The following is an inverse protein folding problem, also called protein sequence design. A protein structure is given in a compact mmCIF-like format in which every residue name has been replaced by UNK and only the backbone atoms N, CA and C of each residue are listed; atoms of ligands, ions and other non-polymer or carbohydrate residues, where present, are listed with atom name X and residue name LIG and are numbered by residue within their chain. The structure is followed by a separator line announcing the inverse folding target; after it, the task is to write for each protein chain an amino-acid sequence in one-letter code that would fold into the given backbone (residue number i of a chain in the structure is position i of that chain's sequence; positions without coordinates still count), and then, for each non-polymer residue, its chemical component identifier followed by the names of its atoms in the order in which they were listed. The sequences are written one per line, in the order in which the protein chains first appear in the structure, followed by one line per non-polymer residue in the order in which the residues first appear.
data_IF_167242142878
#
_entry.id   IF_167242142878
#
_cell.length_a   1.000
_cell.length_b   1.000
_cell.length_c   1.000
_cell.angle_alpha   90.00
_cell.angle_beta   90.00
_cell.angle_gamma   90.00
#
_symmetry.space_group_name_H-M   'P 1'
#
loop_
_entity.id
_entity.type
_entity.pdbx_description
1 polymer ?
#
# COMPACT_ATOMS: atom_id res chain seq x y z
N UNK A 1 -2.48 -29.98 34.31
CA UNK A 1 -1.98 -28.42 33.93
C UNK A 1 -2.04 -28.57 32.81
N UNK A 2 -3.17 -27.42 32.24
CA UNK A 2 -3.64 -27.06 31.30
C UNK A 2 -2.56 -25.85 30.62
N UNK A 3 -1.81 -26.02 30.07
CA UNK A 3 -1.30 -25.08 29.07
C UNK A 3 -2.42 -24.03 29.12
N UNK A 4 -2.17 -22.56 29.17
CA UNK A 4 -2.59 -21.38 28.86
C UNK A 4 -2.04 -21.29 27.49
N UNK A 5 -2.99 -21.69 26.45
CA UNK A 5 -2.64 -21.39 24.78
C UNK A 5 -2.79 -19.46 25.10
N UNK A 6 -2.11 -18.95 24.80
CA UNK A 6 -2.12 -17.29 24.84
C UNK A 6 -2.63 -17.16 23.22
N UNK A 7 -3.97 -16.54 23.42
CA UNK A 7 -4.26 -16.51 22.17
C UNK A 7 -3.56 -15.56 21.63
N UNK A 8 -2.62 -16.06 20.25
CA UNK A 8 -1.57 -14.76 19.81
C UNK A 8 -2.69 -13.88 19.33
N UNK A 9 -2.19 -12.86 18.99
CA UNK A 9 -2.72 -11.42 19.18
C UNK A 9 -2.89 -11.33 17.88
N UNK A 10 -4.10 -10.80 16.85
CA UNK A 10 -4.19 -10.73 15.67
C UNK A 10 -3.06 -9.57 15.09
N UNK A 11 -2.46 -10.09 14.15
CA UNK A 11 -1.10 -9.31 13.35
C UNK A 11 -2.00 -8.26 12.49
N UNK A 12 -1.88 -6.91 12.48
CA UNK A 12 -2.09 -5.27 11.80
C UNK A 12 -0.54 -5.42 11.25
N UNK A 13 -1.16 -4.77 9.91
CA UNK A 13 0.12 -4.15 9.27
C UNK A 13 -0.58 -2.24 8.77
N UNK A 14 0.25 -1.74 8.96
CA UNK A 14 0.03 -0.36 8.47
C UNK A 14 1.51 0.11 8.02
N UNK A 15 1.23 0.44 6.56
CA UNK A 15 2.08 1.06 5.91
C UNK A 15 1.99 2.44 5.17
N UNK A 16 3.05 2.82 5.22
CA UNK A 16 2.90 4.69 4.80
C UNK A 16 3.58 4.88 3.79
N UNK A 17 3.74 5.82 2.97
CA UNK A 17 4.79 6.19 2.16
C UNK A 17 5.69 7.32 2.60
N UNK A 18 7.13 7.64 2.42
CA UNK A 18 7.94 8.41 2.55
C UNK A 18 7.51 9.94 2.27
N UNK A 19 6.76 10.46 2.61
CA UNK A 19 6.62 12.32 1.80
C UNK A 19 7.30 13.45 3.12
N UNK A 20 7.95 12.78 4.14
CA UNK A 20 8.84 13.44 5.09
C UNK A 20 7.72 14.42 5.51
N UNK A 21 6.68 14.86 5.54
CA UNK A 21 5.75 15.70 6.28
C UNK A 21 4.29 15.30 7.03
N UNK A 22 4.50 14.32 7.74
CA UNK A 22 2.19 13.95 8.40
C UNK A 22 2.21 15.22 9.12
N UNK A 23 0.77 15.71 8.51
CA UNK A 23 -0.20 16.71 8.61
C UNK A 23 -0.84 16.36 9.85
N UNK A 24 -1.75 18.07 10.44
CA UNK A 24 -2.66 16.85 11.37
C UNK A 24 -3.28 16.68 11.42
N UNK A 25 -4.06 16.42 10.22
CA UNK A 25 -5.27 15.01 9.36
C UNK A 25 -4.34 13.90 9.65
N UNK A 26 -3.36 13.36 9.47
CA UNK A 26 -2.13 12.20 9.63
C UNK A 26 -2.09 12.04 10.97
N UNK A 27 -1.83 12.42 11.53
CA UNK A 27 -1.99 12.53 13.10
C UNK A 27 -2.90 11.87 14.31
N UNK A 28 -3.75 13.01 13.73
CA UNK A 28 -5.09 12.93 14.36
C UNK A 28 -6.35 12.08 13.78
N UNK A 29 -6.21 11.25 12.47
CA UNK A 29 -6.87 10.56 11.86
C UNK A 29 -6.41 9.33 12.06
N UNK A 30 -4.79 8.70 12.56
CA UNK A 30 -3.85 7.95 12.43
C UNK A 30 -3.50 7.13 13.17
N UNK A 31 -2.38 8.16 13.64
CA UNK A 31 -1.50 8.00 15.17
C UNK A 31 -2.11 8.05 16.33
N UNK A 32 -2.80 9.25 16.07
CA UNK A 32 -3.40 8.88 17.69
C UNK A 32 -4.39 7.39 18.39
N UNK A 33 -4.42 6.53 17.22
CA UNK A 33 -4.89 5.32 17.22
C UNK A 33 -4.31 4.38 17.18
N UNK A 34 -2.89 4.63 17.22
CA UNK A 34 -1.75 3.51 17.50
C UNK A 34 -1.40 2.93 18.82
N UNK A 35 -1.41 3.87 19.98
CA UNK A 35 -1.68 3.45 21.31
C UNK A 35 -2.50 2.21 21.48
N UNK A 36 -4.08 2.38 21.01
CA UNK A 36 -4.72 1.32 20.95
C UNK A 36 -4.48 0.40 20.51
N UNK A 37 -4.31 0.35 19.43
CA UNK A 37 -3.81 -0.83 18.15
C UNK A 37 -2.84 -1.95 18.91
N UNK A 38 -1.33 -1.04 19.36
CA UNK A 38 -0.44 -1.76 20.43
C UNK A 38 -0.77 -2.40 21.55
N UNK A 39 -1.77 -2.53 21.81
CA UNK A 39 -2.35 -3.39 23.34
C UNK A 39 -3.06 -4.24 22.41
N UNK A 40 -3.86 -4.29 21.41
CA UNK A 40 -5.06 -5.31 20.82
C UNK A 40 -4.36 -6.02 19.46
N UNK A 41 -3.22 -5.88 19.19
CA UNK A 41 -2.89 -6.63 17.92
C UNK A 41 -1.15 -6.80 18.02
N UNK A 42 -0.63 -7.26 17.52
CA UNK A 42 0.73 -7.53 16.78
C UNK A 42 1.13 -6.46 16.06
N UNK A 43 1.25 -5.42 16.21
CA UNK A 43 1.56 -4.35 14.70
C UNK A 43 2.58 -4.29 14.27
N UNK A 44 2.51 -4.38 12.77
CA UNK A 44 3.93 -4.42 11.74
C UNK A 44 3.32 -2.83 11.57
N UNK A 45 4.51 -1.65 11.40
CA UNK A 45 4.76 -0.95 10.66
C UNK A 45 5.95 0.08 9.37
N UNK A 46 5.38 -0.07 8.70
CA UNK A 46 5.88 -0.41 6.94
C UNK A 46 6.41 1.35 6.63
N UNK A 47 7.62 1.69 6.23
CA UNK A 47 7.95 2.64 5.11
C UNK A 47 8.12 2.20 4.14
N UNK A 48 6.91 2.40 2.95
CA UNK A 48 6.64 1.69 1.92
C UNK A 48 8.16 2.60 0.79
N UNK A 49 9.20 2.46 0.50
CA UNK A 49 10.26 3.19 -0.26
C UNK A 49 10.38 2.87 -1.65
N UNK A 50 9.95 1.20 -1.91
CA UNK A 50 10.24 0.39 -3.00
C UNK A 50 8.80 0.98 -3.93
N UNK A 51 7.55 1.36 -3.09
CA UNK A 51 6.46 2.17 -3.54
C UNK A 51 6.80 3.44 -4.36
N UNK A 52 7.67 4.20 -3.73
CA UNK A 52 7.57 5.40 -3.85
C UNK A 52 8.74 5.84 -5.19
N UNK A 53 9.41 4.49 -5.63
CA UNK A 53 10.03 5.07 -6.85
C UNK A 53 9.06 4.63 -7.87
N UNK A 54 8.08 4.25 -7.87
CA UNK A 54 6.83 3.97 -9.54
C UNK A 54 6.77 4.98 -9.72
N UNK A 55 7.46 6.30 -9.54
CA UNK A 55 6.99 7.48 -10.23
C UNK A 55 8.11 8.68 -9.95
N UNK A 56 8.33 9.57 -10.18
CA UNK A 56 9.35 10.56 -10.41
C UNK A 56 9.76 10.91 -9.00
N UNK A 57 11.07 10.52 -8.56
CA UNK A 57 11.44 11.11 -7.21
C UNK A 57 13.07 12.03 -7.36
N UNK A 58 13.07 12.45 -6.31
CA UNK A 58 14.97 12.78 -5.88
C UNK A 58 15.61 11.79 -4.96
N UNK A 59 16.92 11.04 -5.17
CA UNK A 59 16.76 9.91 -4.54
C UNK A 59 17.44 10.65 -3.44
N UNK A 60 18.08 11.73 -2.91
CA UNK A 60 18.52 12.31 -1.99
C UNK A 60 17.46 13.02 -0.82
N UNK A 61 15.91 13.12 -1.58
CA UNK A 61 15.09 13.60 -0.99
C UNK A 61 14.04 12.04 -0.51
N UNK A 62 14.01 11.36 -1.35
CA UNK A 62 13.65 9.95 -0.48
C UNK A 62 14.04 9.57 0.36
N UNK A 63 15.64 9.19 0.33
CA UNK A 63 16.46 8.98 1.62
C UNK A 63 16.19 9.58 2.67
N UNK A 64 15.84 11.16 3.08
CA UNK A 64 15.65 12.33 4.17
C UNK A 64 14.43 11.97 4.15
N UNK A 65 13.14 11.36 3.95
CA UNK A 65 11.87 11.50 3.89
C UNK A 65 11.63 10.13 4.78
N UNK A 66 12.53 8.71 4.07
CA UNK A 66 12.15 7.81 5.10
C UNK A 66 12.83 7.99 6.73
N UNK A 67 14.48 8.32 6.29
CA UNK A 67 14.75 8.78 7.97
C UNK A 67 13.65 9.66 8.89
N UNK A 68 13.06 10.64 7.95
CA UNK A 68 12.22 11.83 8.45
C UNK A 68 10.75 10.71 9.66
N UNK A 69 10.10 9.96 8.49
CA UNK A 69 9.17 9.16 8.75
C UNK A 69 9.53 8.39 9.96
N UNK A 70 10.34 7.59 10.00
CA UNK A 70 10.92 7.20 11.12
C UNK A 70 11.18 7.73 12.54
N UNK A 71 11.87 8.45 12.35
CA UNK A 71 11.92 9.67 13.50
C UNK A 71 10.66 10.34 13.85
N UNK A 72 9.50 10.36 12.66
CA UNK A 72 8.45 10.97 13.46
C UNK A 72 7.29 10.26 14.06
N UNK A 73 7.81 8.79 13.52
CA UNK A 73 6.73 7.35 14.07
C UNK A 73 6.94 7.54 15.16
N UNK A 74 8.52 7.54 15.88
CA UNK A 74 9.26 7.67 17.63
C UNK A 74 8.48 8.88 18.19
N UNK A 75 8.61 9.90 17.75
CA UNK A 75 8.28 10.53 18.13
C UNK A 75 6.93 11.11 18.45
N UNK A 76 5.87 10.42 17.92
CA UNK A 76 4.79 10.19 18.28
C UNK A 76 4.27 8.70 18.67
N UNK A 77 5.21 8.46 19.84
CA UNK A 77 4.95 7.70 20.84
C UNK A 77 4.87 6.07 20.18
N UNK A 78 5.38 5.68 18.95
CA UNK A 78 5.64 4.78 18.47
C UNK A 78 6.68 3.90 19.21
N UNK A 79 6.14 3.53 19.86
CA UNK A 79 7.91 2.47 20.73
C UNK A 79 8.31 1.22 19.92
N UNK A 80 9.61 0.95 19.25
CA UNK A 80 9.65 0.29 18.41
C UNK A 80 9.89 -1.46 19.43
N UNK A 81 9.91 -1.07 21.00
CA UNK A 81 10.12 -2.37 21.62
C UNK A 81 8.59 -3.41 21.66
N UNK A 82 7.69 -2.11 21.54
CA UNK A 82 5.79 -2.58 21.28
C UNK A 82 5.94 -3.17 20.28
N UNK A 83 6.68 -2.90 19.00
CA UNK A 83 6.00 -2.90 17.58
C UNK A 83 6.86 -3.34 16.80
N UNK A 84 6.85 -3.80 15.38
CA UNK A 84 7.60 -4.23 14.44
C UNK A 84 7.75 -2.84 13.51
N UNK A 85 8.55 -2.15 13.62
CA UNK A 85 9.28 -0.50 12.62
C UNK A 85 9.97 -1.57 11.30
N UNK A 86 9.91 -1.07 10.18
CA UNK A 86 10.73 -1.43 9.47
C UNK A 86 11.02 -0.58 8.04
N UNK A 87 11.98 -0.46 7.12
CA UNK A 87 11.99 -0.05 6.22
C UNK A 87 11.72 -1.05 4.89
N UNK A 88 10.53 -0.72 3.94
CA UNK A 88 10.12 -1.94 2.81
C UNK A 88 11.87 -2.54 2.15
N UNK A 89 12.33 -1.69 1.66
CA UNK A 89 13.58 -2.06 0.63
C UNK A 89 14.99 -2.88 1.82
N UNK A 90 14.58 -2.53 3.00
CA UNK A 90 15.63 -3.69 4.50
C UNK A 90 15.31 -5.02 4.32
N UNK A 91 13.58 -5.20 3.54
CA UNK A 91 13.09 -6.57 3.93
C UNK A 91 13.31 -7.64 2.29
N UNK A 92 14.21 -7.89 1.91
CA UNK A 92 14.14 -8.68 0.87
C UNK A 92 12.94 -9.49 0.53
N UNK A 93 12.50 -9.97 1.59
CA UNK A 93 10.90 -10.87 1.30
C UNK A 93 9.89 -10.35 0.78
N UNK A 94 10.12 -9.06 0.60
CA UNK A 94 8.68 -8.33 -0.24
C UNK A 94 9.02 -8.39 -1.50
N UNK A 95 10.08 -8.66 -2.08
CA UNK A 95 10.66 -8.14 -3.52
C UNK A 95 10.66 -9.85 -3.66
N UNK A 96 10.78 -10.45 -3.22
CA UNK A 96 10.94 -12.20 -3.40
C UNK A 96 9.64 -12.48 -3.69
N UNK A 97 8.87 -12.52 -3.05
CA UNK A 97 7.54 -12.94 -2.72
C UNK A 97 6.61 -11.90 -3.65
N UNK A 98 7.07 -10.95 -4.40
CA UNK A 98 6.40 -10.35 -5.06
C UNK A 98 6.22 -10.42 -6.51
N UNK A 99 7.70 -11.22 -7.00
CA UNK A 99 8.10 -11.90 -7.93
C UNK A 99 7.30 -13.43 -8.60
N UNK A 100 7.04 -13.99 -6.73
CA UNK A 100 6.64 -15.44 -7.20
C UNK A 100 4.25 -14.34 -7.50
N UNK A 101 4.19 -13.87 -6.66
CA UNK A 101 2.96 -13.59 -6.95
C UNK A 101 2.60 -13.29 -8.55
N UNK A 102 3.88 -12.25 -8.47
CA UNK A 102 3.61 -11.46 -10.26
C UNK A 102 3.15 -12.61 -11.46
N UNK A 103 4.16 -14.11 -11.62
CA UNK A 103 3.92 -15.17 -11.89
C UNK A 103 2.13 -15.72 -11.84
N UNK A 104 1.48 -15.55 -10.70
CA UNK A 104 0.06 -16.11 -10.60
C UNK A 104 -0.99 -14.57 -10.84
N UNK A 105 -0.28 -13.72 -11.04
CA UNK A 105 -0.90 -12.37 -11.57
C UNK A 105 -1.41 -12.07 -13.16
N UNK A 106 -2.27 -12.18 -13.86
CA UNK A 106 -2.91 -12.16 -14.96
C UNK A 106 -2.52 -10.54 -15.26
N UNK A 107 -1.84 -9.71 -16.48
CA UNK A 107 -1.60 -8.67 -16.51
C UNK A 107 -2.91 -8.16 -16.85
N UNK A 108 -3.99 -8.28 -17.43
CA UNK A 108 -5.34 -7.94 -17.79
C UNK A 108 -6.07 -7.14 -15.71
N UNK A 109 -5.98 -7.85 -14.91
CA UNK A 109 -5.92 -7.71 -13.42
C UNK A 109 -5.98 -5.97 -13.49
N UNK A 110 -4.09 -6.35 -13.86
CA UNK A 110 -3.57 -4.93 -13.27
C UNK A 110 -3.88 -3.83 -14.07
N UNK A 111 -4.24 -4.00 -15.48
CA UNK A 111 -4.48 -3.31 -16.67
C UNK A 111 -5.87 -2.76 -16.16
N UNK A 112 -6.78 -3.28 -15.53
CA UNK A 112 -8.06 -2.85 -15.23
C UNK A 112 -8.39 -1.72 -13.67
N UNK A 113 -7.27 -1.86 -12.88
CA UNK A 113 -7.44 -1.13 -11.86
C UNK A 113 -7.46 0.53 -11.77
N UNK A 114 -7.94 1.07 -11.77
CA UNK A 114 -8.62 2.45 -11.58
C UNK A 114 -7.72 3.33 -10.99
N UNK A 115 -6.68 3.25 -9.88
CA UNK A 115 -5.61 3.60 -9.37
C UNK A 115 -4.50 3.71 -10.67
N UNK A 116 -4.39 2.67 -11.44
CA UNK A 116 -2.92 2.35 -12.49
C UNK A 116 -3.94 3.65 -13.58
N UNK A 117 -5.09 3.27 -14.08
CA UNK A 117 -5.53 4.44 -14.88
C UNK A 117 -5.39 5.82 -14.60
N UNK A 118 -5.97 5.95 -13.54
CA UNK A 118 -5.95 7.69 -13.02
C UNK A 118 -4.40 8.19 -13.13
N UNK A 119 -3.19 7.12 -12.12
CA UNK A 119 -1.73 7.84 -12.08
C UNK A 119 -1.46 7.69 -13.76
N UNK A 120 -1.88 7.06 -14.48
CA UNK A 120 -1.22 7.61 -16.38
C UNK A 120 -1.55 8.61 -16.75
N UNK A 121 -3.19 8.42 -16.30
CA UNK A 121 -3.53 10.01 -16.59
C UNK A 121 -2.92 11.12 -15.84
N UNK A 122 -2.94 11.26 -14.90
CA UNK A 122 -1.95 12.02 -14.25
C UNK A 122 -0.18 12.82 -14.82
N UNK A 123 0.16 11.48 -15.62
CA UNK A 123 1.51 11.66 -16.18
C UNK A 123 0.99 12.03 -17.63
N UNK A 124 -0.04 12.27 -18.03
CA UNK A 124 -0.32 13.13 -19.25
C UNK A 124 -0.48 11.91 -20.53
N UNK A 125 -0.87 11.11 -20.04
CA UNK A 125 -1.18 9.83 -20.90
C UNK A 125 -2.44 9.78 -21.19
N UNK A 126 -3.04 9.48 -22.44
CA UNK A 126 -4.08 9.18 -22.65
C UNK A 126 -4.59 8.08 -23.13
N UNK A 127 -5.54 7.33 -22.87
CA UNK A 127 -6.25 5.71 -22.46
C UNK A 127 -7.39 6.01 -23.58
N UNK A 128 -6.88 5.37 -24.90
CA UNK A 128 -8.26 5.25 -25.59
C UNK A 128 -9.13 4.07 -25.30
N UNK A 129 -10.20 4.61 -24.61
CA UNK A 129 -11.45 3.55 -24.21
C UNK A 129 -12.32 2.90 -25.68
N UNK A 130 -12.03 3.38 -26.41
CA UNK A 130 -13.01 3.45 -27.70
C UNK A 130 -12.35 2.60 -28.48
N UNK A 131 -11.28 2.19 -28.53
CA UNK A 131 -10.72 0.61 -29.32
C UNK A 131 -10.58 -0.42 -28.56
N UNK A 132 -11.28 -0.10 -27.71
CA UNK A 132 -11.47 -1.32 -26.45
C UNK A 132 -12.55 -2.39 -27.02
N UNK A 133 -13.74 -1.39 -27.21
CA UNK A 133 -14.71 -2.50 -27.80
C UNK A 133 -14.64 -3.55 -28.99
N UNK A 134 -13.42 -3.37 -29.81
CA UNK A 134 -13.15 -3.73 -31.18
C UNK A 134 -12.25 -4.98 -31.05
N UNK A 135 -11.48 -4.82 -30.06
CA UNK A 135 -9.89 -5.56 -30.06
C UNK A 135 -10.35 -6.99 -29.58
N UNK A 136 -10.11 -8.10 -29.88
CA UNK A 136 -10.71 -9.20 -29.03
C UNK A 136 -9.54 -9.52 -27.95
N UNK A 137 -8.74 -8.75 -27.81
CA UNK A 137 -7.38 -8.54 -26.67
C UNK A 137 -8.03 -7.35 -25.89
N UNK A 138 -8.37 -7.44 -24.46
CA UNK A 138 -8.48 -6.18 -23.36
C UNK A 138 -6.85 -5.38 -23.18
N UNK A 139 -6.47 -5.03 -24.68
CA UNK A 139 -5.09 -4.58 -24.77
C UNK A 139 -5.39 -3.03 -24.67
N UNK A 140 -4.67 -2.58 -22.68
CA UNK A 140 -4.62 -1.04 -23.58
C UNK A 140 -3.39 -0.78 -24.52
N UNK A 141 -4.12 -0.06 -25.19
CA UNK A 141 -3.32 1.06 -26.23
C UNK A 141 -2.75 2.28 -25.43
N UNK A 142 -1.73 2.65 -25.11
CA UNK A 142 -1.23 4.09 -24.63
C UNK A 142 -0.45 4.99 -25.89
N UNK A 143 -1.03 6.19 -25.99
CA UNK A 143 -0.59 7.30 -27.23
C UNK A 143 0.01 7.97 -26.34
N UNK A 144 1.02 8.30 -27.01
CA UNK A 144 2.47 9.23 -26.57
C UNK A 144 1.83 10.78 -26.87
N UNK A 145 0.48 10.99 -27.01
CA UNK A 145 0.51 12.43 -27.64
C UNK A 145 0.07 13.20 -26.29
N UNK A 146 1.11 13.74 -25.38
CA UNK A 146 0.74 14.75 -24.15
C UNK A 146 1.70 14.57 -23.44
N UNK A 147 2.72 13.58 -23.42
CA UNK A 147 3.30 12.82 -22.19
C UNK A 147 4.65 14.06 -21.91
N UNK A 148 4.75 14.50 -20.69
CA UNK A 148 5.92 15.44 -20.17
C UNK A 148 7.41 14.74 -20.79
N UNK A 149 8.46 15.02 -20.54
CA UNK A 149 9.47 15.06 -21.90
C UNK A 149 10.32 13.77 -20.65
N UNK A 150 9.81 13.55 -19.34
CA UNK A 150 10.19 12.88 -18.69
C UNK A 150 9.24 11.25 -18.00
N UNK A 151 8.11 11.92 -18.40
CA UNK A 151 7.26 11.02 -17.84
C UNK A 151 7.13 9.91 -19.01
N UNK A 152 7.67 8.38 -18.44
CA UNK A 152 7.17 6.53 -19.12
C UNK A 152 6.48 6.09 -18.11
N UNK A 153 5.52 5.44 -18.36
CA UNK A 153 4.52 4.09 -18.13
C UNK A 153 5.54 3.13 -17.70
N UNK A 154 5.95 2.94 -16.21
CA UNK A 154 7.38 1.72 -16.44
C UNK A 154 6.09 0.86 -15.57
N UNK A 155 6.80 -0.38 -15.81
CA UNK A 155 6.01 -1.40 -15.41
C UNK A 155 5.90 -1.72 -13.52
N UNK A 156 7.25 -1.31 -13.12
CA UNK A 156 6.63 -0.73 -11.38
C UNK A 156 5.22 0.14 -11.09
N UNK A 157 4.50 0.65 -12.22
CA UNK A 157 3.32 1.41 -11.48
C UNK A 157 2.78 0.61 -12.49
N UNK A 158 2.29 -0.64 -12.74
CA UNK A 158 1.31 -1.54 -13.37
C UNK A 158 1.92 -2.39 -11.80
N UNK A 159 2.72 -2.71 -11.61
CA UNK A 159 3.36 -4.06 -10.77
C UNK A 159 2.96 -3.84 -9.46
N UNK A 160 2.76 -2.77 -8.95
CA UNK A 160 2.89 -1.76 -7.47
C UNK A 160 1.62 -2.77 -6.71
N UNK A 161 0.83 -3.13 -7.36
CA UNK A 161 -0.42 -3.61 -6.41
C UNK A 161 -0.02 -5.02 -5.95
N UNK A 162 0.96 -5.48 -6.95
CA UNK A 162 1.45 -7.49 -6.32
C UNK A 162 2.64 -6.75 -5.59
N UNK A 163 3.13 -5.92 -5.79
CA UNK A 163 4.08 -5.69 -4.17
C UNK A 163 3.09 -5.21 -3.13
N UNK A 164 2.12 -4.82 -3.20
CA UNK A 164 1.81 -4.17 -1.93
C UNK A 164 0.85 -5.73 -1.50
N UNK A 165 0.33 -6.78 -2.21
CA UNK A 165 -0.15 -8.07 -2.01
C UNK A 165 1.10 -8.62 -0.99
N UNK A 166 2.15 -8.72 -1.70
CA UNK A 166 3.65 -9.14 -0.90
C UNK A 166 4.03 -8.53 0.46
N UNK A 167 3.77 -7.16 0.41
CA UNK A 167 3.87 -6.93 1.86
C UNK A 167 3.20 -6.74 3.03
N UNK A 168 1.83 -7.51 2.84
CA UNK A 168 0.56 -7.85 3.32
C UNK A 168 0.64 -9.17 3.70
N UNK A 169 1.07 -10.11 2.94
CA UNK A 169 1.04 -11.55 2.95
C UNK A 169 2.54 -12.47 3.62
N UNK A 170 3.85 -11.09 3.41
CA UNK A 170 4.91 -11.77 4.13
C UNK A 170 4.60 -11.76 5.78
N UNK A 171 4.46 -10.72 6.28
CA UNK A 171 3.74 -11.08 7.66
C UNK A 171 2.24 -11.88 7.94
N UNK A 172 1.83 -12.55 7.17
CA UNK A 172 0.57 -13.12 7.02
C UNK A 172 -0.73 -12.30 8.03
N UNK A 173 -0.46 -11.23 7.46
CA UNK A 173 -1.39 -9.93 8.62
C UNK A 173 -3.38 -10.23 8.09
N UNK A 174 -3.49 -10.10 9.38
CA UNK A 174 -5.23 -10.78 9.78
C UNK A 174 -5.89 -9.27 9.18
N UNK A 175 -5.25 -7.81 9.47
CA UNK A 175 -6.26 -6.54 9.34
C UNK A 175 -4.89 -6.22 9.03
N UNK A 176 -5.51 -4.97 7.79
CA UNK A 176 -4.65 -3.96 6.99
C UNK A 176 -6.24 -2.58 6.96
N UNK A 177 -5.14 -1.62 7.96
CA UNK A 177 -5.79 -0.37 7.66
C UNK A 177 -5.77 0.33 6.16
N UNK A 178 -6.54 0.34 5.51
CA UNK A 178 -7.38 0.74 3.87
C UNK A 178 -7.76 2.24 4.12
N UNK A 179 -7.68 2.98 3.07
CA UNK A 179 -8.54 3.68 2.58
C UNK A 179 -9.52 3.68 1.29
N UNK A 180 -10.64 4.20 1.09
CA UNK A 180 -11.57 3.68 -0.04
C UNK A 180 -10.87 3.67 -1.35
N UNK A 181 -9.86 4.40 -1.28
CA UNK A 181 -8.79 4.55 -2.43
C UNK A 181 -7.56 3.13 -2.65
N UNK A 182 -7.74 2.29 -2.07
CA UNK A 182 -6.53 1.45 -1.77
C UNK A 182 -7.66 0.22 -1.50
N UNK A 183 -9.18 -0.29 -1.48
CA UNK A 183 -9.98 -1.23 -1.70
C UNK A 183 -9.76 -2.10 -2.72
N UNK A 184 -9.70 -1.69 -4.20
CA UNK A 184 -9.36 -2.96 -4.91
C UNK A 184 -7.83 -3.62 -4.90
N UNK A 185 -6.83 -2.93 -4.34
CA UNK A 185 -5.45 -3.34 -4.12
C UNK A 185 -5.75 -4.81 -3.18
N UNK A 186 -6.29 -4.38 -1.95
CA UNK A 186 -6.37 -5.25 -1.13
C UNK A 186 -7.56 -6.28 -1.56
N UNK A 187 -8.16 -5.98 -2.37
CA UNK A 187 -9.10 -7.46 -2.73
C UNK A 187 -8.35 -8.64 -3.98
N UNK A 188 -6.97 -7.34 -4.72
CA UNK A 188 -6.15 -8.22 -5.19
C UNK A 188 -5.20 -9.25 -4.31
N UNK A 189 -5.00 -8.35 -3.54
CA UNK A 189 -4.18 -9.28 -2.52
C UNK A 189 -4.59 -10.52 -1.51
N UNK A 190 -6.45 -10.35 -1.40
CA UNK A 190 -7.27 -11.66 -1.03
C UNK A 190 -7.08 -12.71 -1.99
N UNK A 191 -7.45 -12.06 -3.36
CA UNK A 191 -7.54 -13.05 -4.36
C UNK A 191 -6.09 -13.77 -4.60
N UNK A 192 -5.04 -13.52 -4.64
CA UNK A 192 -4.06 -13.96 -5.05
C UNK A 192 -3.41 -14.55 -3.73
N UNK A 193 -3.64 -14.72 -2.61
CA UNK A 193 -3.72 -15.48 -1.10
C UNK A 193 -4.40 -16.16 -1.38
N UNK A 194 -6.04 -16.58 -2.04
CA UNK A 194 -6.49 -18.06 -2.21
C UNK A 194 -6.59 -18.36 -3.16
N UNK A 195 -5.84 -17.95 -4.49
CA UNK A 195 -4.94 -18.05 -5.15
C UNK A 195 -4.14 -19.41 -5.37
N UNK A 196 -2.72 -18.41 -4.03
CA UNK A 196 -1.95 -19.31 -4.20
C UNK A 196 -2.36 -20.85 -3.17
N UNK A 197 -3.19 -20.39 -1.75
CA UNK A 197 -3.84 -21.26 -1.05
C UNK A 197 -4.05 -23.00 -1.87
N UNK A 198 -4.83 -22.41 -3.11
CA UNK A 198 -5.57 -23.59 -3.59
C UNK A 198 -4.90 -24.47 -4.64
N UNK A 199 -3.90 -23.45 -4.66
CA UNK A 199 -3.10 -24.09 -6.39
C UNK A 199 -2.08 -24.90 -5.70
N UNK A 200 -1.49 -24.46 -4.23
CA UNK A 200 -0.12 -25.05 -3.49
C UNK A 200 -0.26 -25.58 -2.11
N UNK A 201 -1.11 -24.74 -1.25
CA UNK A 201 -0.92 -25.24 0.18
C UNK A 201 -1.89 -23.71 1.15
N UNK A 202 -2.50 -24.05 2.08
CA UNK A 202 -3.04 -23.17 2.95
C UNK A 202 -1.94 -22.38 4.02
N UNK A 203 -1.08 -21.42 3.27
CA UNK A 203 -0.13 -20.53 3.15
C UNK A 203 -0.23 -19.40 3.54
N UNK A 204 -1.10 -18.49 3.18
CA UNK A 204 -1.44 -17.18 3.38
C UNK A 204 -2.68 -16.88 4.38
N UNK A 205 -2.90 -16.31 5.47
CA UNK A 205 -4.04 -16.29 5.81
C UNK A 205 -5.28 -14.65 4.66
N UNK A 206 -5.91 -14.88 4.95
CA UNK A 206 -6.45 -13.61 3.96
C UNK A 206 -6.78 -12.68 4.69
N UNK A 207 -6.72 -11.64 4.27
CA UNK A 207 -6.67 -10.21 5.07
C UNK A 207 -7.99 -9.46 4.83
N UNK A 208 -8.73 -8.85 5.94
CA UNK A 208 -9.48 -8.11 5.92
C UNK A 208 -9.14 -6.38 6.37
N UNK A 209 -9.92 -5.92 5.58
CA UNK A 209 -9.97 -4.27 5.69
C UNK A 209 -10.08 -3.41 7.68
N UNK A 210 -9.19 -3.23 7.87
CA UNK A 210 -9.65 -2.64 9.28
C UNK A 210 -9.83 -0.87 9.06
N UNK A 211 -11.13 -0.84 10.00
CA UNK A 211 -11.73 1.05 9.96
C UNK A 211 -11.50 1.11 11.11
N UNK A 212 -10.05 2.00 11.57
CA UNK A 212 -10.21 2.28 13.11
C UNK A 212 -11.16 3.49 13.63
N UNK A 213 -11.41 2.81 14.79
CA UNK A 213 -12.51 3.84 15.33
C UNK A 213 -12.05 5.25 15.44
N UNK A 214 -13.14 6.33 14.86
CA UNK A 214 -12.65 7.27 14.30
C UNK A 214 -11.89 8.40 14.62
N UNK A 215 -10.42 8.62 13.96
CA UNK A 215 -10.11 9.61 14.28
C UNK A 215 -10.82 10.93 13.93
N UNK A 216 -10.72 12.19 14.63
CA UNK A 216 -11.23 13.69 13.75
C UNK A 216 -10.59 13.79 12.79
N UNK A 217 -11.65 13.69 11.79
CA UNK A 217 -12.08 13.94 10.30
C UNK A 217 -11.53 15.67 10.26
N UNK A 218 -9.99 15.98 10.09
CA UNK A 218 -9.29 17.44 9.61
C UNK A 218 -9.69 17.71 8.32
N UNK A 219 -10.81 18.71 8.13
CA UNK A 219 -10.55 18.98 7.47
C UNK A 219 -9.14 20.13 6.56
N UNK A 220 -9.03 21.00 5.18
CA UNK A 220 -8.56 21.94 4.93
C UNK A 220 -8.41 23.04 5.78
N UNK A 221 -7.38 23.83 5.87
CA UNK A 221 -7.61 25.14 6.43
C UNK A 221 -8.15 26.34 5.82
N UNK A 222 -8.00 25.99 4.08
CA UNK A 222 -8.48 26.78 3.30
C UNK A 222 -9.78 26.31 2.38
N UNK A 223 -10.38 25.24 2.82
CA UNK A 223 -11.30 24.81 1.94
C UNK A 223 -11.96 23.83 3.04
N UNK A 224 -12.68 23.79 3.66
CA UNK A 224 -13.57 23.37 4.72
C UNK A 224 -14.28 21.70 3.99
N UNK A 225 -14.53 21.83 2.56
CA UNK A 225 -15.14 20.98 2.27
C UNK A 225 -14.24 20.00 1.39
N UNK A 226 -12.94 20.02 1.72
CA UNK A 226 -11.45 19.28 1.14
C UNK A 226 -11.12 18.44 2.46
N UNK A 227 -10.52 17.24 2.33
CA UNK A 227 -9.88 16.94 3.62
C UNK A 227 -8.50 17.27 3.08
N UNK A 228 -7.85 17.65 4.76
CA UNK A 228 -6.68 18.18 4.70
C UNK A 228 -5.82 16.98 3.89
N UNK A 229 -4.91 17.60 2.88
CA UNK A 229 -4.01 16.87 2.18
C UNK A 229 -2.57 17.58 2.71
N UNK A 230 -1.38 16.82 2.09
CA UNK A 230 -0.23 17.23 1.89
C UNK A 230 0.05 17.69 1.13
#
# INVERSE_FOLDING_TARGET
MGETSQEEQPVILTCAQPTGKLTLGNYLGAVRNWSTMLDEFECYFGIVDMHAITVPYVPAELRRNVLECVAQYVACGLDPVKCHQFVQSHVTGHTELAWVLTCLTPIGELQRMTQFKEKIAKLGFKVDEQEAEDSPTDDLKFTHSGARAQASVNAGLLCYPVLMASDILIYNADRVPVGEDQRQHLELCRDLAARFNNTYSETFKIPDAYVPETGARVMSLADPTRKMSK
#
